data_IF_721108229938
#
_entry.id   IF_721108229938
#
_cell.length_a   1.000
_cell.length_b   1.000
_cell.length_c   1.000
_cell.angle_alpha   90.00
_cell.angle_beta   90.00
_cell.angle_gamma   90.00
#
_symmetry.space_group_name_H-M   'P 1'
#
loop_
_entity.id
_entity.type
_entity.pdbx_description
1 polymer ?
2 non-polymer ?
3 water ?
#
# COMPACT_ATOMS: atom_id res chain seq x y z
N UNK A 1 5.89 -0.98 13.77
CA UNK A 1 5.04 0.13 14.20
C UNK A 1 3.63 -0.05 13.67
N UNK A 2 3.55 -0.43 12.39
CA UNK A 2 2.27 -0.88 11.86
C UNK A 2 1.90 -2.26 12.41
N UNK A 3 2.83 -2.96 13.06
CA UNK A 3 2.57 -4.25 13.72
C UNK A 3 1.95 -4.11 15.10
N UNK A 4 1.96 -2.93 15.71
CA UNK A 4 1.42 -2.76 17.07
C UNK A 4 -0.05 -2.38 16.98
N UNK A 5 -0.92 -3.19 17.60
CA UNK A 5 -2.35 -2.89 17.58
C UNK A 5 -2.70 -1.62 18.34
N UNK A 6 -1.73 -0.99 19.01
CA UNK A 6 -2.00 0.28 19.69
C UNK A 6 -2.33 1.37 18.68
N UNK A 7 -1.72 1.33 17.51
CA UNK A 7 -1.96 2.33 16.46
C UNK A 7 -2.99 1.89 15.43
N UNK A 8 -3.60 0.73 15.61
CA UNK A 8 -4.65 0.26 14.70
C UNK A 8 -5.96 1.04 14.84
N UNK A 9 -5.85 2.36 15.01
CA UNK A 9 -6.98 3.26 15.18
C UNK A 9 -7.74 3.45 13.86
N UNK A 10 -8.91 4.09 13.96
CA UNK A 10 -9.72 4.28 12.76
C UNK A 10 -9.14 5.35 11.84
N UNK A 11 -8.61 6.43 12.43
CA UNK A 11 -7.91 7.43 11.63
C UNK A 11 -6.75 6.80 10.88
N UNK A 12 -6.00 5.92 11.53
CA UNK A 12 -4.90 5.26 10.85
C UNK A 12 -5.39 4.25 9.82
N UNK A 13 -6.53 3.60 10.08
CA UNK A 13 -7.10 2.68 9.09
C UNK A 13 -7.43 3.42 7.80
N UNK A 14 -8.10 4.58 7.91
CA UNK A 14 -8.45 5.38 6.73
C UNK A 14 -7.22 5.93 6.04
N UNK A 15 -6.24 6.40 6.83
CA UNK A 15 -4.99 6.90 6.25
C UNK A 15 -4.32 5.83 5.41
N UNK A 16 -4.19 4.63 5.97
CA UNK A 16 -3.61 3.51 5.22
C UNK A 16 -4.45 3.18 4.00
N UNK A 17 -5.78 3.20 4.14
CA UNK A 17 -6.65 2.88 3.01
C UNK A 17 -6.35 3.81 1.83
N UNK A 18 -6.29 5.11 2.09
CA UNK A 18 -6.11 6.04 0.99
C UNK A 18 -4.69 5.97 0.44
N UNK A 19 -3.69 5.81 1.31
CA UNK A 19 -2.32 5.68 0.81
C UNK A 19 -2.14 4.40 0.00
N UNK A 20 -2.87 3.35 0.38
CA UNK A 20 -2.77 2.13 -0.41
C UNK A 20 -3.39 2.30 -1.79
N UNK A 21 -4.46 3.10 -1.91
CA UNK A 21 -4.96 3.39 -3.26
C UNK A 21 -3.92 4.12 -4.11
N UNK A 22 -3.27 5.12 -3.52
CA UNK A 22 -2.21 5.83 -4.27
C UNK A 22 -1.15 4.85 -4.75
N UNK A 23 -0.68 4.01 -3.83
CA UNK A 23 0.40 3.08 -4.14
C UNK A 23 -0.07 2.03 -5.14
N UNK A 24 -1.36 1.70 -5.15
CA UNK A 24 -1.84 0.62 -6.05
C UNK A 24 -1.68 1.02 -7.52
N UNK A 25 -1.90 2.29 -7.84
CA UNK A 25 -1.77 2.78 -9.23
C UNK A 25 -0.30 2.69 -9.67
N UNK A 26 0.62 3.04 -8.78
CA UNK A 26 2.07 2.93 -9.11
C UNK A 26 2.41 1.49 -9.45
N UNK A 27 1.83 0.52 -8.74
CA UNK A 27 2.18 -0.91 -8.94
C UNK A 27 1.60 -1.42 -10.26
N UNK A 28 0.75 -0.62 -10.91
CA UNK A 28 0.17 -1.00 -12.21
C UNK A 28 1.00 -0.41 -13.35
N UNK A 29 1.94 0.49 -13.04
CA UNK A 29 2.82 1.03 -14.10
C UNK A 29 3.64 -0.09 -14.72
N UNK A 30 3.83 -0.10 -16.06
CA UNK A 30 4.69 -1.10 -16.69
C UNK A 30 6.11 -1.01 -16.13
N UNK A 31 6.78 -2.16 -15.97
CA UNK A 31 8.11 -2.20 -15.36
C UNK A 31 8.03 -2.39 -13.86
N UNK A 32 7.22 -1.59 -13.20
CA UNK A 32 7.10 -1.64 -11.71
C UNK A 32 6.32 -2.90 -11.35
N UNK A 33 5.35 -3.25 -12.19
CA UNK A 33 4.50 -4.38 -11.80
C UNK A 33 5.29 -5.68 -11.81
N UNK A 34 6.07 -5.90 -12.87
CA UNK A 34 7.04 -6.99 -12.90
C UNK A 34 7.97 -6.98 -11.69
N UNK A 35 8.56 -5.81 -11.39
CA UNK A 35 9.51 -5.76 -10.28
C UNK A 35 8.83 -6.10 -8.96
N UNK A 36 7.59 -5.68 -8.80
CA UNK A 36 6.85 -6.00 -7.59
C UNK A 36 6.57 -7.50 -7.48
N UNK A 37 6.17 -8.15 -8.58
CA UNK A 37 5.89 -9.58 -8.46
C UNK A 37 7.17 -10.37 -8.20
N UNK A 38 8.29 -9.90 -8.74
CA UNK A 38 9.59 -10.48 -8.41
C UNK A 38 9.89 -10.34 -6.92
N UNK A 39 9.74 -9.13 -6.40
CA UNK A 39 9.87 -8.87 -4.98
C UNK A 39 9.03 -9.85 -4.15
N UNK A 40 7.74 -9.99 -4.50
CA UNK A 40 6.86 -10.85 -3.73
C UNK A 40 7.35 -12.30 -3.74
N UNK A 41 7.75 -12.78 -4.93
CA UNK A 41 8.32 -14.11 -5.08
C UNK A 41 9.45 -14.33 -4.07
N UNK A 42 10.38 -13.37 -4.02
CA UNK A 42 11.53 -13.50 -3.12
C UNK A 42 11.09 -13.46 -1.66
N UNK A 43 10.28 -12.49 -1.29
CA UNK A 43 9.99 -12.17 0.10
C UNK A 43 9.03 -13.13 0.80
N UNK A 44 8.20 -13.86 0.04
CA UNK A 44 7.20 -14.73 0.71
C UNK A 44 7.87 -15.67 1.72
N UNK A 45 9.14 -16.01 1.52
CA UNK A 45 9.84 -16.95 2.40
C UNK A 45 10.35 -16.33 3.71
N UNK A 46 10.50 -15.02 3.76
CA UNK A 46 11.01 -14.36 4.96
C UNK A 46 10.08 -14.59 6.14
N UNK A 47 10.67 -14.82 7.32
CA UNK A 47 9.87 -15.05 8.52
C UNK A 47 9.20 -13.77 9.02
N UNK A 48 9.71 -12.59 8.65
CA UNK A 48 8.96 -11.36 8.88
C UNK A 48 7.52 -11.45 8.35
N UNK A 49 7.25 -12.34 7.40
CA UNK A 49 5.94 -12.40 6.77
C UNK A 49 5.17 -13.66 7.18
N UNK A 50 5.39 -14.13 8.40
CA UNK A 50 4.60 -15.24 8.93
C UNK A 50 3.18 -14.75 9.16
N UNK A 51 2.20 -15.52 8.68
CA UNK A 51 0.81 -15.12 8.77
C UNK A 51 0.35 -14.09 7.75
N UNK A 52 1.21 -13.69 6.80
CA UNK A 52 0.82 -12.89 5.64
C UNK A 52 0.67 -13.71 4.35
N UNK A 53 0.67 -15.05 4.45
CA UNK A 53 0.73 -15.88 3.25
C UNK A 53 -0.50 -15.69 2.37
N UNK A 54 -1.69 -15.56 2.96
CA UNK A 54 -2.88 -15.30 2.16
C UNK A 54 -2.75 -14.00 1.36
N UNK A 55 -2.19 -12.97 1.98
CA UNK A 55 -2.01 -11.68 1.28
C UNK A 55 -0.97 -11.78 0.18
N UNK A 56 0.17 -12.43 0.48
CA UNK A 56 1.13 -12.72 -0.58
C UNK A 56 0.47 -13.46 -1.73
N UNK A 57 -0.39 -14.43 -1.44
CA UNK A 57 -1.00 -15.21 -2.50
C UNK A 57 -1.91 -14.34 -3.33
N UNK A 58 -2.73 -13.53 -2.67
CA UNK A 58 -3.64 -12.65 -3.38
C UNK A 58 -2.88 -11.66 -4.26
N UNK A 59 -1.83 -11.03 -3.72
CA UNK A 59 -1.07 -10.08 -4.52
C UNK A 59 -0.33 -10.77 -5.65
N UNK A 60 0.13 -12.01 -5.43
CA UNK A 60 0.92 -12.71 -6.43
C UNK A 60 0.07 -13.20 -7.60
N UNK A 61 -1.20 -13.50 -7.37
CA UNK A 61 -2.06 -14.07 -8.40
C UNK A 61 -3.12 -13.10 -8.88
N UNK A 62 -2.93 -11.80 -8.64
CA UNK A 62 -3.84 -10.79 -9.15
C UNK A 62 -5.23 -10.80 -8.56
N UNK A 63 -5.34 -11.02 -7.23
CA UNK A 63 -6.63 -10.87 -6.60
C UNK A 63 -6.87 -9.40 -6.24
N UNK A 64 -8.13 -8.96 -6.26
CA UNK A 64 -8.42 -7.60 -5.79
C UNK A 64 -7.89 -7.38 -4.38
N UNK A 65 -7.44 -6.15 -4.10
CA UNK A 65 -6.84 -5.86 -2.77
C UNK A 65 -7.88 -6.10 -1.68
N UNK A 66 -9.13 -5.75 -1.98
CA UNK A 66 -10.23 -5.94 -0.99
C UNK A 66 -11.24 -6.93 -1.60
N UNK A 67 -12.07 -7.56 -0.77
CA UNK A 67 -12.95 -8.64 -1.30
C UNK A 67 -13.93 -8.12 -2.37
N UNK A 68 -14.83 -7.21 -2.00
CA UNK A 68 -15.89 -6.72 -2.95
C UNK A 68 -16.83 -7.89 -3.29
N UNK B 1 -7.99 -0.11 -0.77
CA UNK B 1 -8.04 0.22 -2.20
C UNK B 1 -9.42 0.01 -2.84
N UNK B 2 -10.35 0.92 -2.55
CA UNK B 2 -11.63 1.07 -3.25
C UNK B 2 -12.31 2.34 -2.75
N UNK B 3 -12.97 3.05 -3.65
CA UNK B 3 -13.66 4.28 -3.29
C UNK B 3 -15.08 4.04 -2.76
N UNK B 4 -15.48 2.80 -2.52
CA UNK B 4 -16.83 2.49 -2.06
C UNK B 4 -16.84 2.32 -0.54
N UNK B 5 -17.57 3.22 0.13
CA UNK B 5 -17.76 3.12 1.57
C UNK B 5 -18.51 1.84 1.94
N UNK B 6 -19.24 1.24 0.99
CA UNK B 6 -19.92 -0.03 1.27
C UNK B 6 -18.92 -1.17 1.48
N UNK B 7 -17.81 -1.14 0.75
CA UNK B 7 -16.76 -2.15 0.89
C UNK B 7 -15.77 -1.83 2.00
N UNK B 8 -16.00 -0.77 2.78
CA UNK B 8 -15.06 -0.34 3.81
C UNK B 8 -15.28 -1.12 5.11
N UNK B 9 -15.19 -2.44 4.98
CA UNK B 9 -15.39 -3.38 6.09
C UNK B 9 -14.10 -3.57 6.87
N UNK B 10 -14.23 -3.74 8.19
CA UNK B 10 -13.05 -3.92 9.04
C UNK B 10 -12.20 -5.10 8.60
N UNK B 11 -12.83 -6.13 8.02
CA UNK B 11 -12.06 -7.24 7.45
C UNK B 11 -11.23 -6.75 6.27
N UNK B 12 -11.83 -5.95 5.38
CA UNK B 12 -11.06 -5.37 4.30
C UNK B 12 -10.05 -4.35 4.81
N UNK B 13 -10.37 -3.63 5.89
CA UNK B 13 -9.39 -2.75 6.51
C UNK B 13 -8.14 -3.52 6.92
N UNK B 14 -8.32 -4.72 7.50
CA UNK B 14 -7.17 -5.52 7.92
C UNK B 14 -6.40 -6.06 6.72
N UNK B 15 -7.11 -6.58 5.72
CA UNK B 15 -6.51 -6.96 4.45
C UNK B 15 -5.60 -5.85 3.90
N UNK B 16 -6.14 -4.63 3.83
CA UNK B 16 -5.42 -3.54 3.21
C UNK B 16 -4.25 -3.12 4.08
N UNK B 17 -4.46 -3.09 5.41
CA UNK B 17 -3.35 -2.84 6.33
C UNK B 17 -2.17 -3.76 6.05
N UNK B 18 -2.44 -5.06 5.94
CA UNK B 18 -1.34 -6.02 5.77
C UNK B 18 -0.70 -5.89 4.40
N UNK B 19 -1.50 -5.67 3.35
CA UNK B 19 -0.89 -5.52 2.03
C UNK B 19 -0.06 -4.25 1.95
N UNK B 20 -0.48 -3.19 2.65
CA UNK B 20 0.34 -2.00 2.67
C UNK B 20 1.65 -2.27 3.40
N UNK B 21 1.64 -3.03 4.49
CA UNK B 21 2.91 -3.37 5.13
C UNK B 21 3.82 -4.10 4.16
N UNK B 22 3.25 -4.98 3.34
CA UNK B 22 4.06 -5.72 2.38
C UNK B 22 4.65 -4.77 1.34
N UNK B 23 3.85 -3.86 0.80
CA UNK B 23 4.35 -3.03 -0.30
C UNK B 23 5.29 -1.93 0.22
N UNK B 24 5.13 -1.53 1.47
CA UNK B 24 6.00 -0.49 2.03
C UNK B 24 7.45 -0.92 1.97
N UNK B 25 7.73 -2.20 2.28
CA UNK B 25 9.09 -2.69 2.20
C UNK B 25 9.62 -2.61 0.76
N UNK B 26 8.75 -2.90 -0.21
CA UNK B 26 9.16 -2.84 -1.60
C UNK B 26 9.50 -1.42 -2.04
N UNK B 27 8.81 -0.42 -1.48
CA UNK B 27 9.01 0.96 -1.89
C UNK B 27 10.32 1.53 -1.37
N UNK B 28 10.86 0.97 -0.30
CA UNK B 28 12.10 1.48 0.24
C UNK B 28 13.32 0.90 -0.47
N UNK B 29 13.12 0.01 -1.43
CA UNK B 29 14.23 -0.62 -2.13
C UNK B 29 14.87 0.39 -3.09
N UNK B 30 16.19 0.40 -3.24
CA UNK B 30 16.83 1.41 -4.08
C UNK B 30 16.37 1.32 -5.53
N UNK B 31 16.32 2.48 -6.19
CA UNK B 31 15.73 2.56 -7.52
C UNK B 31 14.22 2.74 -7.45
N UNK B 32 13.54 1.80 -6.80
CA UNK B 32 12.07 1.81 -6.69
C UNK B 32 11.58 3.06 -5.97
N UNK B 33 12.27 3.47 -4.88
CA UNK B 33 11.84 4.65 -4.14
C UNK B 33 11.91 5.91 -5.00
N UNK B 34 12.89 5.98 -5.91
CA UNK B 34 13.00 7.15 -6.79
C UNK B 34 11.90 7.14 -7.85
N UNK B 35 11.61 5.97 -8.43
CA UNK B 35 10.55 5.91 -9.41
C UNK B 35 9.20 6.18 -8.75
N UNK B 36 9.07 5.82 -7.47
CA UNK B 36 7.86 6.14 -6.73
C UNK B 36 7.77 7.64 -6.49
N UNK B 37 8.89 8.27 -6.18
CA UNK B 37 8.88 9.73 -6.06
C UNK B 37 8.47 10.38 -7.38
N UNK B 38 9.01 9.90 -8.51
CA UNK B 38 8.62 10.46 -9.81
C UNK B 38 7.13 10.30 -10.03
N UNK B 39 6.60 9.13 -9.70
CA UNK B 39 5.17 8.88 -9.81
C UNK B 39 4.38 9.90 -9.00
N UNK B 40 4.78 10.13 -7.73
CA UNK B 40 4.03 11.07 -6.91
C UNK B 40 4.13 12.50 -7.45
N UNK B 41 5.33 12.89 -7.91
CA UNK B 41 5.51 14.24 -8.43
C UNK B 41 4.55 14.48 -9.60
N UNK B 42 4.29 13.45 -10.40
CA UNK B 42 3.31 13.56 -11.49
C UNK B 42 1.87 13.50 -10.95
N UNK B 43 1.60 12.55 -10.06
CA UNK B 43 0.24 12.23 -9.62
C UNK B 43 -0.37 13.30 -8.70
N UNK B 44 0.47 14.08 -8.01
CA UNK B 44 -0.06 15.09 -7.10
C UNK B 44 -0.82 16.19 -7.83
N UNK B 45 -0.61 16.33 -9.14
CA UNK B 45 -1.32 17.29 -9.96
C UNK B 45 -2.58 16.72 -10.63
N UNK B 46 -2.96 15.47 -10.32
CA UNK B 46 -4.04 14.79 -11.03
C UNK B 46 -5.33 14.97 -10.27
N UNK B 47 -6.23 15.78 -10.83
CA UNK B 47 -7.45 16.19 -10.15
C UNK B 47 -8.42 15.04 -9.93
N UNK B 48 -8.19 13.87 -10.53
CA UNK B 48 -8.99 12.69 -10.19
C UNK B 48 -8.88 12.30 -8.71
N UNK B 49 -7.79 12.68 -8.04
CA UNK B 49 -7.62 12.42 -6.61
C UNK B 49 -8.31 13.51 -5.79
N UNK B 50 -9.64 13.42 -5.78
CA UNK B 50 -10.47 14.29 -4.96
C UNK B 50 -10.38 13.85 -3.51
N UNK B 51 -9.85 14.72 -2.65
CA UNK B 51 -9.76 14.43 -1.23
C UNK B 51 -8.48 13.78 -0.77
N UNK B 52 -7.52 13.56 -1.65
CA UNK B 52 -6.27 12.91 -1.28
C UNK B 52 -5.14 13.91 -1.11
N UNK B 53 -5.43 15.21 -1.13
CA UNK B 53 -4.38 16.22 -0.99
C UNK B 53 -3.46 15.90 0.19
N UNK B 54 -4.06 15.54 1.33
CA UNK B 54 -3.26 15.35 2.53
C UNK B 54 -2.40 14.08 2.43
N UNK B 55 -2.93 13.02 1.83
CA UNK B 55 -2.15 11.79 1.75
C UNK B 55 -1.03 11.92 0.71
N UNK B 56 -1.28 12.65 -0.38
CA UNK B 56 -0.20 12.95 -1.32
C UNK B 56 0.86 13.82 -0.68
N UNK B 57 0.45 14.78 0.16
CA UNK B 57 1.42 15.63 0.85
C UNK B 57 2.27 14.80 1.81
N UNK B 58 1.64 13.90 2.57
CA UNK B 58 2.42 13.10 3.51
C UNK B 58 3.37 12.16 2.79
N UNK B 59 2.93 11.51 1.69
CA UNK B 59 3.85 10.62 0.98
C UNK B 59 4.97 11.39 0.31
N UNK B 60 4.69 12.56 -0.25
CA UNK B 60 5.72 13.23 -1.03
C UNK B 60 6.80 13.81 -0.11
N UNK B 61 6.42 14.38 1.03
CA UNK B 61 7.38 14.93 1.96
C UNK B 61 7.94 13.88 2.93
N UNK B 62 7.63 12.61 2.72
CA UNK B 62 8.19 11.57 3.57
C UNK B 62 7.70 11.58 5.00
N UNK B 63 6.46 11.99 5.23
CA UNK B 63 5.88 11.89 6.56
C UNK B 63 5.56 10.43 6.86
N UNK B 64 5.47 10.07 8.15
CA UNK B 64 5.18 8.67 8.50
C UNK B 64 3.88 8.20 7.85
N UNK B 65 3.78 6.88 7.62
CA UNK B 65 2.60 6.35 6.95
C UNK B 65 1.39 6.41 7.88
N UNK B 66 1.59 6.16 9.18
CA UNK B 66 0.53 6.23 10.17
C UNK B 66 0.94 7.18 11.28
N UNK B 67 -0.02 7.51 12.14
CA UNK B 67 0.17 8.48 13.21
C UNK B 67 0.42 7.75 14.52
N UNK B 68 1.66 7.85 15.02
CA UNK B 68 2.04 7.27 16.29
C UNK B 68 1.67 8.23 17.43
X LIG C 1 12.63 13.11 -10.98
#
# INVERSE_FOLDING_TARGET
>A
SMTNNKYYTEENKKKVWKKHMIVDKFLEQPGISEAYLNYLQEEIHNDEWIGFENEFFEELTGKPVINVGDKIKATKQYSAVH
>B
SMTNNKYYTEENKKKVWKKHMIVDKFLEQPGISEAYLNYLQEEIHNDEWIGFENEFFEELTGKPVINVGDKIKATKQYSAVH
>C hetero
1 CA CA
#
